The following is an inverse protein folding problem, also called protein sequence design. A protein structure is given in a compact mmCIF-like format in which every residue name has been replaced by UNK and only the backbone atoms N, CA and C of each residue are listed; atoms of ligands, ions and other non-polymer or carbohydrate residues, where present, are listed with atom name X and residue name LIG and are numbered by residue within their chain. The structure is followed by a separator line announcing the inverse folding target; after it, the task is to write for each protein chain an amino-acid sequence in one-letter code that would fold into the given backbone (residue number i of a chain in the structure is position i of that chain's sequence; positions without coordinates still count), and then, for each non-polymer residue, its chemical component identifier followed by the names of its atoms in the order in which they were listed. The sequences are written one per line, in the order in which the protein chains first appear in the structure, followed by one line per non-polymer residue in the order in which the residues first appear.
data_IF_888164036338
#
_entry.id   IF_888164036338
#
_cell.length_a   1.000
_cell.length_b   1.000
_cell.length_c   1.000
_cell.angle_alpha   90.00
_cell.angle_beta   90.00
_cell.angle_gamma   90.00
#
_symmetry.space_group_name_H-M   'P 1'
#
loop_
_entity.id
_entity.type
_entity.pdbx_description
1 polymer ?
#
# COMPACT_ATOMS: atom_id res chain seq x y z
N UNK A 1 10.59 12.09 -2.25
CA UNK A 1 10.93 11.69 -3.78
C UNK A 1 11.97 10.52 -3.67
N UNK A 2 12.91 10.04 -3.27
CA UNK A 2 13.92 8.91 -3.21
C UNK A 2 12.86 7.80 -1.99
N UNK A 3 12.21 7.90 -0.84
CA UNK A 3 11.35 7.14 -0.35
C UNK A 3 10.44 6.78 -1.06
N UNK A 4 9.77 7.47 -2.03
CA UNK A 4 8.81 6.43 -2.94
C UNK A 4 9.73 5.79 -3.62
N UNK A 5 10.73 5.96 -3.95
CA UNK A 5 11.32 5.10 -5.37
C UNK A 5 11.44 4.12 -4.49
N UNK A 6 12.27 3.87 -3.02
CA UNK A 6 12.39 2.89 -2.41
C UNK A 6 11.37 1.85 -1.59
N UNK A 7 10.37 2.72 -1.60
CA UNK A 7 9.36 2.04 -1.80
C UNK A 7 8.72 1.13 -2.67
N UNK A 8 8.56 1.62 -3.98
CA UNK A 8 8.49 1.11 -4.89
C UNK A 8 9.18 -0.35 -5.37
N UNK A 9 10.44 -0.02 -5.17
CA UNK A 9 11.48 -1.38 -5.24
C UNK A 9 11.60 -2.49 -4.12
N UNK A 10 10.68 -2.18 -2.78
CA UNK A 10 10.35 -2.59 -1.62
C UNK A 10 9.53 -3.72 -2.15
N UNK A 11 7.91 -3.20 -2.79
CA UNK A 11 6.66 -3.71 -3.29
C UNK A 11 7.44 -4.26 -4.24
N UNK A 12 8.17 -4.08 -5.45
CA UNK A 12 8.42 -4.91 -6.50
C UNK A 12 9.03 -6.24 -6.27
N UNK A 13 10.25 -5.84 -5.24
CA UNK A 13 11.55 -6.59 -5.17
C UNK A 13 11.34 -7.98 -4.19
N UNK A 14 10.16 -7.58 -3.23
CA UNK A 14 9.63 -8.53 -2.01
C UNK A 14 8.47 -9.31 -2.21
N UNK A 15 7.92 -8.80 -3.24
CA UNK A 15 6.64 -9.56 -4.40
C UNK A 15 5.59 -9.37 -3.67
N UNK A 16 5.19 -7.85 -2.87
CA UNK A 16 4.38 -7.85 -1.76
C UNK A 16 3.24 -8.27 -2.14
N UNK A 17 2.67 -7.19 -3.44
CA UNK A 17 1.41 -7.26 -4.62
C UNK A 17 1.24 -9.26 -4.47
N UNK A 18 1.98 -10.17 -4.94
CA UNK A 18 1.41 -11.56 -4.49
C UNK A 18 0.83 -11.95 -3.26
N UNK A 19 0.91 -11.50 -2.64
CA UNK A 19 0.27 -11.47 -0.91
C UNK A 19 -1.00 -10.76 -0.54
N UNK A 20 -1.33 -10.16 -1.79
CA UNK A 20 -2.84 -9.38 -1.32
C UNK A 20 -3.66 -10.10 -2.20
N UNK A 21 -4.87 -10.94 -1.32
CA UNK A 21 -5.91 -11.43 -1.96
C UNK A 21 -7.10 -10.64 -2.44
N UNK A 22 -8.21 -10.74 -2.92
CA UNK A 22 -8.85 -10.09 -3.97
C UNK A 22 -8.98 -9.05 -4.68
N UNK A 23 -7.94 -9.13 -5.13
CA UNK A 23 -7.61 -8.12 -5.96
C UNK A 23 -8.80 -7.97 -7.31
N UNK A 24 -9.22 -6.66 -6.93
CA UNK A 24 -10.44 -6.04 -8.80
C UNK A 24 -9.81 -6.67 -9.89
N UNK A 25 -8.50 -6.09 -10.60
CA UNK A 25 -7.48 -6.07 -11.52
C UNK A 25 -5.87 -6.45 -11.19
N UNK A 26 -5.61 -7.66 -11.31
CA UNK A 26 -4.44 -8.19 -10.93
C UNK A 26 -3.24 -7.77 -11.10
N UNK A 27 -3.12 -6.88 -12.51
CA UNK A 27 -1.98 -6.00 -13.08
C UNK A 27 -2.39 -4.32 -12.85
N UNK A 28 -3.08 -3.97 -12.25
CA UNK A 28 -3.50 -2.53 -11.70
C UNK A 28 -2.99 -2.36 -10.29
N UNK A 29 -1.58 -1.79 -10.04
CA UNK A 29 -0.52 -1.43 -8.86
C UNK A 29 -1.48 0.02 -9.16
N UNK A 30 -1.97 0.57 -7.85
CA UNK A 30 -2.42 1.92 -7.17
C UNK A 30 -1.24 2.40 -6.48
N UNK A 31 -0.91 3.71 -6.95
CA UNK A 31 -0.42 4.39 -5.83
C UNK A 31 -1.34 5.43 -5.34
N UNK A 32 -1.05 5.96 -3.64
CA UNK A 32 -2.04 6.93 -3.06
C UNK A 32 -1.21 7.72 -2.50
N UNK A 33 -1.71 8.86 -2.53
CA UNK A 33 -1.37 10.16 -2.24
C UNK A 33 -2.46 10.27 -0.95
N UNK A 34 -2.17 10.78 0.19
CA UNK A 34 -3.64 10.66 1.64
C UNK A 34 -2.95 11.10 2.51
N UNK A 35 -3.62 11.88 3.40
CA UNK A 35 -3.28 12.22 5.06
C UNK A 35 -2.38 13.49 4.69
N UNK A 36 -2.99 14.35 3.69
CA UNK A 36 -2.25 15.87 3.36
C UNK A 36 -2.13 16.97 4.88
N UNK A 37 -0.86 16.92 5.49
CA UNK A 37 -1.13 17.79 6.71
C UNK A 37 -1.52 19.26 5.84
N UNK A 38 -1.68 19.94 5.35
CA UNK A 38 -2.12 21.30 4.93
C UNK A 38 -1.63 21.31 3.21
N UNK A 39 -2.95 21.02 2.84
CA UNK A 39 -3.10 21.22 0.94
C UNK A 39 -1.71 20.71 0.31
N UNK A 40 -1.53 20.97 -0.84
CA UNK A 40 -0.22 20.45 -1.79
C UNK A 40 0.83 20.64 -1.03
N UNK A 41 1.11 21.69 0.16
CA UNK A 41 2.61 21.86 1.03
C UNK A 41 2.78 21.15 1.65
N UNK A 42 1.89 20.18 2.51
CA UNK A 42 2.26 19.47 3.75
C UNK A 42 2.62 18.13 3.71
N UNK A 43 3.33 17.51 4.72
CA UNK A 43 3.55 15.99 4.77
C UNK A 43 2.29 15.08 3.82
N UNK A 44 2.46 14.21 3.50
CA UNK A 44 1.31 13.26 3.22
C UNK A 44 1.94 11.60 3.32
N UNK A 45 0.57 11.13 3.31
CA UNK A 45 1.12 9.86 3.54
C UNK A 45 1.16 9.37 2.27
N UNK A 46 2.37 8.44 1.48
CA UNK A 46 1.98 7.73 0.50
C UNK A 46 2.03 6.03 0.36
N UNK A 47 0.90 5.55 -0.25
CA UNK A 47 0.56 3.88 -0.45
C UNK A 47 1.21 3.29 -1.63
N UNK A 48 1.59 2.13 -1.92
CA UNK A 48 1.44 1.64 -2.87
C UNK A 48 0.51 0.51 -2.73
N UNK A 49 -0.28 -0.56 -3.74
CA UNK A 49 -1.28 -1.24 -3.48
C UNK A 49 -2.26 -1.71 -3.94
N UNK A 50 -2.85 -2.87 -4.14
CA UNK A 50 -4.29 -3.13 -5.23
C UNK A 50 -5.50 -2.34 -4.71
N UNK A 51 -6.44 -2.58 -5.63
CA UNK A 51 -8.06 -2.16 -5.47
C UNK A 51 -7.89 -3.67 -4.75
N UNK A 52 -9.02 -3.92 -3.88
CA UNK A 52 -9.34 -5.25 -3.72
C UNK A 52 -11.08 -5.18 -2.84
N UNK A 53 -12.11 -6.30 -3.63
CA UNK A 53 -13.08 -6.31 -3.33
C UNK A 53 -13.88 -6.95 -2.12
N UNK A 54 -12.65 -6.96 -1.16
CA UNK A 54 -13.02 -7.45 0.19
C UNK A 54 -12.22 -7.11 0.96
N UNK A 55 -12.15 -6.48 2.23
CA UNK A 55 -10.86 -6.83 3.33
C UNK A 55 -11.33 -7.84 4.36
N UNK A 56 -10.24 -8.76 3.88
CA UNK A 56 -10.30 -10.07 4.63
C UNK A 56 -9.16 -9.89 5.30
N UNK A 57 -9.75 -9.47 6.89
CA UNK A 57 -8.90 -9.37 8.57
C UNK A 57 -8.94 -10.88 8.44
N UNK A 58 -7.56 -11.40 7.93
CA UNK A 58 -6.74 -13.00 8.74
C UNK A 58 -6.02 -12.28 10.22
N UNK A 59 -6.46 -12.69 10.82
CA UNK A 59 -6.20 -12.43 12.35
C UNK A 59 -4.83 -12.67 11.98
N UNK A 60 -3.96 -11.55 12.30
CA UNK A 60 -2.80 -12.01 12.32
C UNK A 60 -2.65 -11.66 13.46
N UNK A 61 -2.11 -12.70 14.51
CA UNK A 61 -1.58 -12.45 16.05
C UNK A 61 -0.54 -11.20 16.46
N UNK A 62 -0.81 -9.88 16.18
CA UNK A 62 0.15 -8.91 16.31
C UNK A 62 -0.30 -7.52 16.89
N UNK A 63 -1.64 -8.02 17.65
CA UNK A 63 -2.11 -7.21 18.41
C UNK A 63 -2.25 -7.17 19.91
N UNK A 64 -1.43 -8.27 19.94
CA UNK A 64 -1.30 -8.53 22.26
C UNK A 64 0.15 -9.00 21.77
N UNK A 65 1.05 -7.67 21.89
CA UNK A 65 2.16 -7.61 23.79
C UNK A 65 2.35 -5.94 23.49
#
# INVERSE_FOLDING_TARGET
MKEILELWQQFKSQKLGDKIPNKVEANSILGIYTDYENNEKGSYSFIVGFQVSSIELYQREWLVK
#
